data_IF_321409555890
#
_entry.id   IF_321409555890
#
_cell.length_a   1.000
_cell.length_b   1.000
_cell.length_c   1.000
_cell.angle_alpha   90.00
_cell.angle_beta   90.00
_cell.angle_gamma   90.00
#
_symmetry.space_group_name_H-M   'P 1'
#
loop_
_entity.id
_entity.type
_entity.pdbx_description
1 polymer ?
#
# COMPACT_ATOMS: atom_id res chain seq x y z
N UNK A 1 21.29 -20.41 -40.53
CA UNK A 1 20.92 -19.79 -39.27
C UNK A 1 20.13 -19.42 -38.98
N UNK A 2 19.03 -18.80 -40.05
CA UNK A 2 17.85 -18.59 -39.48
C UNK A 2 16.67 -19.12 -39.02
N UNK A 3 17.27 -20.69 -39.29
CA UNK A 3 15.84 -21.84 -38.82
C UNK A 3 16.09 -21.68 -37.40
N UNK A 4 17.59 -21.36 -36.37
CA UNK A 4 17.91 -21.58 -35.14
C UNK A 4 17.14 -20.10 -34.58
N UNK A 5 17.46 -18.77 -34.76
CA UNK A 5 16.83 -17.92 -34.45
C UNK A 5 15.34 -17.87 -34.47
N UNK A 6 15.10 -18.49 -35.32
CA UNK A 6 13.11 -18.28 -35.51
C UNK A 6 12.65 -18.94 -34.39
N UNK A 7 13.00 -20.89 -34.22
CA UNK A 7 12.89 -21.38 -33.05
C UNK A 7 12.94 -20.95 -31.58
N UNK A 8 13.99 -20.02 -31.60
CA UNK A 8 13.91 -19.13 -29.95
C UNK A 8 12.76 -18.47 -29.65
N UNK A 9 12.85 -17.31 -31.22
CA UNK A 9 12.05 -16.82 -30.91
C UNK A 9 10.25 -17.09 -30.68
N UNK A 10 10.14 -18.32 -31.44
CA UNK A 10 8.77 -19.09 -31.52
C UNK A 10 8.56 -19.34 -30.40
N UNK A 11 9.52 -20.09 -29.57
CA UNK A 11 9.19 -20.55 -27.72
C UNK A 11 9.21 -19.43 -26.61
N UNK A 12 9.88 -18.50 -27.17
CA UNK A 12 10.19 -17.51 -26.32
C UNK A 12 8.43 -16.74 -26.55
N UNK A 13 8.24 -16.48 -27.70
CA UNK A 13 6.60 -15.56 -27.81
C UNK A 13 5.48 -16.82 -27.56
N UNK A 14 5.55 -17.98 -27.76
CA UNK A 14 4.48 -18.75 -27.27
C UNK A 14 4.57 -18.76 -25.60
N UNK A 15 5.68 -18.77 -25.13
CA UNK A 15 5.83 -19.24 -23.58
C UNK A 15 4.93 -17.96 -22.88
N UNK A 16 5.51 -17.22 -23.45
CA UNK A 16 5.40 -15.30 -23.18
C UNK A 16 3.70 -14.99 -23.14
N UNK A 17 3.60 -15.74 -24.37
CA UNK A 17 2.14 -15.14 -24.65
C UNK A 17 1.08 -15.99 -23.95
N UNK A 18 1.43 -16.87 -24.01
CA UNK A 18 0.51 -18.04 -22.54
C UNK A 18 0.30 -17.37 -21.34
N UNK A 19 1.54 -17.00 -20.62
CA UNK A 19 1.56 -15.97 -19.74
C UNK A 19 0.57 -15.10 -19.60
N UNK A 20 0.86 -14.09 -20.66
CA UNK A 20 0.13 -12.53 -21.02
C UNK A 20 -0.91 -13.11 -20.61
N UNK A 21 -1.93 -14.03 -21.28
CA UNK A 21 -3.01 -14.76 -21.26
C UNK A 21 -3.35 -15.01 -20.03
N UNK A 22 -2.64 -15.90 -19.24
CA UNK A 22 -2.77 -15.84 -17.23
C UNK A 22 -2.79 -14.78 -16.55
N UNK A 23 -2.29 -13.58 -16.80
CA UNK A 23 -1.75 -12.52 -15.82
C UNK A 23 -2.94 -11.57 -15.84
N UNK A 24 -3.86 -12.38 -14.69
CA UNK A 24 -5.84 -11.65 -14.41
C UNK A 24 -5.01 -10.44 -13.76
N UNK A 25 -5.54 -9.04 -14.14
CA UNK A 25 -5.19 -7.75 -13.23
C UNK A 25 -6.36 -7.92 -11.76
N UNK A 26 -6.14 -8.52 -10.78
CA UNK A 26 -6.96 -8.39 -9.79
C UNK A 26 -7.80 -7.77 -9.96
N UNK A 27 -7.97 -6.53 -10.31
CA UNK A 27 -9.00 -5.40 -10.51
C UNK A 27 -9.20 -4.81 -11.88
N UNK A 28 -9.01 -5.40 -13.07
CA UNK A 28 -8.55 -4.47 -14.55
C UNK A 28 -8.71 -5.94 -15.80
N UNK A 29 -8.90 -5.32 -16.86
CA UNK A 29 -8.96 -6.21 -17.81
C UNK A 29 -7.80 -7.49 -18.35
N UNK A 30 -8.28 -8.32 -18.67
CA UNK A 30 -7.00 -8.83 -19.14
C UNK A 30 -5.77 -8.71 -20.50
N UNK A 31 -4.74 -9.05 -20.05
CA UNK A 31 -3.37 -8.06 -20.54
C UNK A 31 -3.51 -8.65 -22.15
N UNK A 32 -3.74 -8.63 -22.68
CA UNK A 32 -3.31 -9.33 -24.48
C UNK A 32 -1.87 -9.04 -24.83
N UNK A 33 -1.50 -8.05 -24.34
CA UNK A 33 0.28 -7.69 -25.46
C UNK A 33 1.32 -8.38 -23.90
N UNK A 34 2.01 -8.75 -25.01
CA UNK A 34 3.49 -9.38 -24.31
C UNK A 34 4.20 -7.98 -23.55
N UNK A 35 4.31 -7.76 -22.20
CA UNK A 35 5.01 -6.54 -21.63
C UNK A 35 6.64 -7.00 -21.76
N UNK A 36 7.03 -5.90 -20.74
CA UNK A 36 9.09 -6.40 -20.36
C UNK A 36 8.94 -7.52 -18.92
N UNK A 37 7.95 -7.11 -18.24
CA UNK A 37 8.03 -7.38 -16.80
C UNK A 37 7.23 -9.19 -17.31
N UNK A 38 6.61 -9.69 -18.47
CA UNK A 38 6.54 -10.78 -18.72
C UNK A 38 7.19 -11.56 -19.42
N UNK A 39 8.23 -10.70 -20.18
CA UNK A 39 9.27 -11.63 -20.75
C UNK A 39 10.07 -11.93 -19.84
N UNK A 40 10.61 -11.04 -18.75
CA UNK A 40 11.73 -11.34 -17.67
C UNK A 40 10.97 -12.36 -16.90
N UNK A 41 9.88 -12.26 -16.65
CA UNK A 41 8.96 -13.50 -16.08
C UNK A 41 9.39 -14.97 -16.52
N UNK A 42 9.00 -15.20 -18.09
CA UNK A 42 9.53 -16.34 -18.47
C UNK A 42 10.97 -16.62 -18.35
N UNK A 43 11.49 -15.86 -18.93
CA UNK A 43 12.82 -15.92 -18.69
C UNK A 43 13.56 -16.54 -17.46
N UNK A 44 12.76 -16.01 -16.57
CA UNK A 44 13.33 -16.18 -14.92
C UNK A 44 12.36 -17.64 -14.45
N UNK A 45 11.48 -18.22 -14.99
CA UNK A 45 10.80 -19.21 -14.54
C UNK A 45 11.22 -20.30 -15.38
N UNK A 46 11.97 -20.31 -16.81
CA UNK A 46 12.29 -21.34 -17.58
C UNK A 46 13.59 -21.66 -17.28
N UNK A 47 14.29 -22.51 -17.28
CA UNK A 47 15.87 -23.28 -16.84
C UNK A 47 16.66 -23.34 -18.04
N UNK A 48 16.07 -23.38 -19.30
CA UNK A 48 17.20 -23.31 -20.43
C UNK A 48 17.14 -21.74 -20.46
N UNK A 49 16.40 -20.85 -20.69
CA UNK A 49 16.22 -19.68 -20.47
C UNK A 49 16.80 -18.74 -20.02
N UNK A 50 16.75 -19.29 -18.78
CA UNK A 50 17.46 -18.20 -17.84
C UNK A 50 19.07 -18.96 -17.46
N UNK A 51 19.52 -20.10 -18.00
CA UNK A 51 21.01 -20.42 -17.56
C UNK A 51 21.42 -19.05 -19.48
N UNK A 52 20.82 -19.25 -20.31
CA UNK A 52 21.15 -18.92 -21.99
C UNK A 52 21.02 -17.22 -21.44
N UNK A 53 20.81 -16.82 -20.74
CA UNK A 53 20.30 -15.25 -20.66
C UNK A 53 20.51 -14.86 -19.14
N UNK A 54 21.25 -15.74 -18.39
CA UNK A 54 21.79 -15.27 -17.44
C UNK A 54 22.50 -14.00 -16.81
N UNK A 55 23.35 -13.59 -17.99
CA UNK A 55 24.01 -12.09 -17.99
C UNK A 55 22.94 -11.20 -18.46
N UNK A 56 21.96 -11.11 -18.85
CA UNK A 56 21.07 -10.54 -20.11
C UNK A 56 20.12 -9.79 -18.54
N UNK A 57 20.37 -8.49 -18.96
CA UNK A 57 19.42 -7.48 -18.08
C UNK A 57 18.01 -6.74 -19.19
N UNK A 58 16.79 -7.05 -18.91
CA UNK A 58 15.57 -7.09 -18.90
C UNK A 58 15.03 -5.71 -18.84
N UNK A 59 14.99 -5.07 -19.90
CA UNK A 59 14.76 -3.47 -18.53
C UNK A 59 13.29 -3.09 -18.94
N UNK A 60 12.59 -2.63 -17.78
CA UNK A 60 11.53 -2.55 -17.55
C UNK A 60 10.79 -3.79 -16.79
N UNK A 61 11.43 -5.10 -16.96
CA UNK A 61 11.14 -6.74 -16.48
C UNK A 61 11.07 -6.89 -15.30
N UNK A 62 11.75 -6.13 -13.85
CA UNK A 62 11.71 -6.57 -12.79
C UNK A 62 12.52 -7.78 -11.97
N UNK A 63 11.79 -8.17 -11.27
CA UNK A 63 12.50 -9.79 -10.84
C UNK A 63 11.20 -10.11 -10.41
N UNK A 64 12.08 -12.09 -10.88
CA UNK A 64 10.61 -12.85 -10.06
C UNK A 64 10.09 -12.60 -8.83
N UNK A 65 9.36 -12.71 -8.21
CA UNK A 65 8.44 -12.65 -6.92
C UNK A 65 9.17 -13.82 -5.92
N UNK A 66 10.38 -13.55 -5.86
CA UNK A 66 10.68 -13.90 -4.29
C UNK A 66 10.39 -14.00 -3.02
N UNK A 67 9.77 -14.69 -2.13
CA UNK A 67 9.49 -14.32 -0.55
C UNK A 67 10.17 -15.28 0.05
N UNK A 68 11.08 -15.21 1.12
CA UNK A 68 11.43 -16.14 2.12
C UNK A 68 10.02 -16.79 2.83
N UNK A 69 10.08 -17.65 3.47
CA UNK A 69 8.79 -18.27 4.77
C UNK A 69 8.64 -17.16 5.87
N UNK A 70 10.24 -17.13 6.38
CA UNK A 70 10.18 -15.89 7.37
C UNK A 70 9.86 -14.80 6.96
N UNK A 71 9.92 -14.51 6.13
CA UNK A 71 9.26 -12.66 5.82
C UNK A 71 8.03 -13.33 5.93
N UNK A 72 7.41 -14.22 5.08
CA UNK A 72 5.66 -14.29 4.78
C UNK A 72 4.76 -14.49 6.01
N UNK A 73 5.95 -15.44 7.17
CA UNK A 73 5.05 -15.14 8.28
C UNK A 73 5.40 -13.87 9.18
N UNK A 74 6.56 -13.33 8.96
CA UNK A 74 6.42 -11.57 9.66
C UNK A 74 5.53 -11.11 9.36
N UNK A 75 5.21 -10.66 7.68
CA UNK A 75 4.41 -9.72 7.15
C UNK A 75 3.35 -10.10 7.43
N UNK A 76 2.66 -11.14 7.54
CA UNK A 76 1.23 -11.95 8.28
C UNK A 76 1.06 -11.43 9.43
N UNK A 77 2.33 -11.85 10.35
CA UNK A 77 1.72 -11.40 11.84
C UNK A 77 1.96 -10.02 12.27
N UNK A 78 2.41 -9.24 11.38
CA UNK A 78 2.22 -7.53 11.91
C UNK A 78 1.04 -7.16 10.75
N UNK A 79 0.73 -8.04 9.88
CA UNK A 79 -0.49 -7.36 9.47
C UNK A 79 -1.86 -7.81 10.22
N UNK A 80 -1.51 -8.94 11.13
CA UNK A 80 -2.65 -9.28 11.87
C UNK A 80 -2.85 -8.00 13.05
N UNK A 81 -1.47 -7.79 13.94
CA UNK A 81 -1.37 -7.19 15.00
C UNK A 81 -1.67 -6.07 14.54
N UNK A 82 -1.60 -5.22 13.56
CA UNK A 82 -2.39 -3.61 12.92
C UNK A 82 -3.53 -3.89 12.65
N UNK A 83 -4.65 -5.20 12.50
CA UNK A 83 -5.85 -5.31 12.60
C UNK A 83 -6.68 -4.85 13.83
N UNK A 84 -5.58 -5.88 14.79
CA UNK A 84 -6.31 -6.09 16.01
C UNK A 84 -5.93 -4.81 16.68
N UNK A 85 -4.54 -4.03 16.51
CA UNK A 85 -4.98 -2.26 17.28
C UNK A 85 -5.48 -1.33 16.77
N UNK A 86 -6.21 -1.73 15.60
CA UNK A 86 -7.30 -0.78 14.52
C UNK A 86 -8.90 -0.70 15.53
N UNK A 87 -8.64 -2.50 15.34
CA UNK A 87 -9.97 -2.72 16.28
C UNK A 87 -10.52 -2.18 17.45
N UNK A 88 -9.00 -2.32 18.39
CA UNK A 88 -9.43 -1.48 20.01
C UNK A 88 -9.05 -0.29 19.71
N UNK A 89 -8.49 0.56 18.81
CA UNK A 89 -8.68 2.13 19.08
C UNK A 89 -10.03 2.08 18.51
N UNK A 90 -10.99 1.62 17.53
CA UNK A 90 -12.02 1.87 16.84
C UNK A 90 -12.99 1.86 18.34
N UNK A 91 -12.91 0.29 18.80
CA UNK A 91 -14.34 0.50 19.72
C UNK A 91 -13.71 1.20 21.06
N UNK A 92 -12.60 1.69 21.36
CA UNK A 92 -12.39 2.75 22.18
C UNK A 92 -12.80 4.23 21.83
N UNK A 93 -13.42 4.03 20.95
CA UNK A 93 -13.72 5.74 20.21
C UNK A 93 -15.54 5.64 20.09
N UNK A 94 -16.03 4.48 20.20
CA UNK A 94 -17.30 4.21 20.17
C UNK A 94 -17.75 4.51 22.19
N UNK A 95 -16.73 4.27 22.68
CA UNK A 95 -17.40 4.35 24.01
C UNK A 95 -16.99 5.71 24.79
N UNK A 96 -16.74 7.09 24.18
CA UNK A 96 -16.92 8.96 24.30
C UNK A 96 -18.15 9.06 23.82
N UNK A 97 -19.26 8.79 24.26
CA UNK A 97 -20.21 9.45 24.78
C UNK A 97 -20.24 11.25 24.50
N UNK A 98 -20.60 11.82 23.27
CA UNK A 98 -20.62 13.42 23.09
C UNK A 98 -21.60 13.45 24.42
N UNK A 99 -21.31 13.73 25.53
CA UNK A 99 -22.38 13.75 26.87
C UNK A 99 -21.97 15.46 26.74
N UNK A 100 -22.84 16.09 25.90
CA UNK A 100 -23.89 17.58 27.13
C UNK A 100 -23.85 18.57 25.27
N UNK A 101 -25.54 18.41 25.11
CA UNK A 101 -26.05 19.56 24.21
C UNK A 101 -25.43 21.09 24.84
N UNK A 102 -24.67 21.73 23.43
CA UNK A 102 -24.73 23.26 23.75
C UNK A 102 -25.81 23.94 23.28
N UNK A 103 -26.66 24.41 24.48
CA UNK A 103 -27.65 25.02 23.77
C UNK A 103 -27.07 26.73 23.06
N UNK A 104 -27.87 26.89 22.23
CA UNK A 104 -26.79 27.93 21.71
C UNK A 104 -27.41 29.19 22.27
N UNK A 105 -26.54 29.86 22.84
CA UNK A 105 -26.80 31.10 23.73
C UNK A 105 -25.63 31.27 24.72
N UNK A 106 -24.34 30.39 25.09
CA UNK A 106 -23.38 31.17 26.10
C UNK A 106 -21.88 31.08 25.33
N UNK A 107 -21.37 31.98 24.83
CA UNK A 107 -20.04 32.44 24.78
C UNK A 107 -18.77 31.38 25.22
N UNK A 108 -17.79 30.79 24.61
CA UNK A 108 -17.17 30.09 25.43
C UNK A 108 -16.07 30.96 26.35
N UNK A 109 -15.81 31.41 27.52
CA UNK A 109 -14.82 32.06 27.95
C UNK A 109 -13.54 31.28 28.52
N UNK A 110 -12.63 32.04 27.64
CA UNK A 110 -12.03 31.88 27.44
C UNK A 110 -10.87 31.67 28.38
N UNK A 111 -10.21 30.67 28.90
CA UNK A 111 -9.07 30.75 30.08
C UNK A 111 -7.66 31.17 29.82
N UNK A 112 -8.12 32.51 30.05
CA UNK A 112 -7.02 33.36 30.09
C UNK A 112 -7.13 34.50 30.89
N UNK A 113 -8.20 35.14 31.38
CA UNK A 113 -8.78 36.54 31.87
C UNK A 113 -8.33 35.82 33.47
N UNK A 114 -7.15 35.94 33.91
CA UNK A 114 -6.27 36.30 35.64
C UNK A 114 -6.21 37.65 35.22
N UNK A 115 -7.05 39.04 35.87
CA UNK A 115 -6.31 39.83 36.19
C UNK A 115 -5.74 39.88 36.91
N UNK A 116 -4.73 40.38 37.48
CA UNK A 116 -3.83 40.45 38.43
C UNK A 116 -4.11 41.84 39.36
N UNK A 117 -5.20 41.57 40.39
CA UNK A 117 -4.45 42.81 41.64
C UNK A 117 -5.14 44.12 41.30
N UNK A 118 -6.04 44.62 41.61
CA UNK A 118 -5.96 46.37 41.89
C UNK A 118 -7.04 46.95 42.43
N UNK A 119 -7.85 47.14 43.95
CA UNK A 119 -8.11 48.11 44.52
C UNK A 119 -9.82 48.25 44.22
N UNK A 120 -10.61 47.77 45.31
CA UNK A 120 -11.86 48.95 45.71
C UNK A 120 -11.92 49.91 45.70
N UNK A 121 -12.74 51.11 44.72
CA UNK A 121 -12.68 52.18 45.32
C UNK A 121 -14.25 52.30 44.91
N UNK A 122 -15.10 53.24 46.41
CA UNK A 122 -16.55 53.22 45.91
C UNK A 122 -16.74 54.48 45.62
N UNK A 123 -18.04 54.46 45.05
CA UNK A 123 -18.95 55.97 44.51
C UNK A 123 -18.16 57.33 45.24
N UNK A 124 -18.75 58.58 44.16
CA UNK A 124 -19.03 59.83 44.63
C UNK A 124 -18.17 60.88 43.42
N UNK A 125 -19.72 61.43 42.90
CA UNK A 125 -19.68 62.69 42.36
C UNK A 125 -18.93 62.89 41.38
N UNK A 126 -19.55 63.33 40.33
CA UNK A 126 -20.14 64.54 39.21
C UNK A 126 -21.10 64.27 38.15
#
# INVERSE_FOLDING_TARGET
MAAVLEYLVAEMCESAGDRAKRGKAENGPKRSRITPRIIQLTIREDPEFNSLLQRVTVAGGGVLPLSDESIKKMVHARTAQAMETKQNIAAAQEGITPGAEMTPGEEPIYAGDVTPGGDLTPAEEA
#
